data_IF_699512449412
#
_entry.id   IF_699512449412
#
_cell.length_a   1.000
_cell.length_b   1.000
_cell.length_c   1.000
_cell.angle_alpha   90.00
_cell.angle_beta   90.00
_cell.angle_gamma   90.00
#
_symmetry.space_group_name_H-M   'P 1'
#
loop_
_entity.id
_entity.type
_entity.pdbx_description
1 polymer ?
#
# COMPACT_ATOMS: atom_id res chain seq x y z
N UNK A 1 -11.84 -12.44 9.34
CA UNK A 1 -10.64 -12.15 9.01
C UNK A 1 -9.90 -11.23 9.87
N UNK A 2 -8.40 -10.99 10.25
CA UNK A 2 -7.95 -10.41 11.49
C UNK A 2 -7.24 -9.21 10.31
N UNK A 3 -7.67 -8.23 10.70
CA UNK A 3 -6.45 -7.14 10.55
C UNK A 3 -5.22 -7.22 11.51
N UNK A 4 -4.29 -7.70 10.95
CA UNK A 4 -3.07 -8.00 11.56
C UNK A 4 -2.14 -6.42 12.08
N UNK A 5 -2.62 -5.46 12.08
CA UNK A 5 -1.68 -4.64 13.12
C UNK A 5 -1.17 -5.13 14.07
N UNK A 6 0.32 -5.37 14.19
CA UNK A 6 1.05 -5.46 15.50
C UNK A 6 0.98 -4.37 16.39
N UNK A 7 0.71 -4.60 17.60
CA UNK A 7 -0.07 -3.45 18.46
C UNK A 7 1.98 -2.47 18.54
N UNK A 8 1.22 -1.28 17.91
CA UNK A 8 2.85 -0.88 17.83
C UNK A 8 3.68 -0.54 18.89
N UNK A 9 4.63 -1.65 18.80
CA UNK A 9 6.16 -1.68 19.69
C UNK A 9 7.38 -0.31 18.74
N UNK A 10 6.30 1.16 18.80
CA UNK A 10 7.62 2.22 17.93
C UNK A 10 8.13 2.84 19.19
N UNK A 11 9.32 2.14 19.29
CA UNK A 11 10.53 2.16 19.97
C UNK A 11 11.25 3.27 19.13
N UNK A 12 10.90 4.74 19.41
CA UNK A 12 11.57 5.69 18.55
C UNK A 12 12.64 6.27 18.82
N UNK A 13 13.28 5.61 18.30
CA UNK A 13 14.62 6.68 18.27
C UNK A 13 14.43 7.64 16.92
N UNK A 14 13.93 8.98 16.97
CA UNK A 14 14.08 10.11 15.62
C UNK A 14 12.48 10.01 14.84
N UNK A 15 12.17 10.86 14.35
CA UNK A 15 11.45 11.01 13.78
C UNK A 15 10.88 10.68 12.61
N UNK A 16 9.96 9.19 12.81
CA UNK A 16 9.20 8.68 11.40
C UNK A 16 7.78 8.48 11.68
N UNK A 17 6.81 8.84 11.60
CA UNK A 17 5.19 8.57 11.60
C UNK A 17 5.47 6.86 11.84
N UNK A 18 4.71 6.46 12.18
CA UNK A 18 4.57 4.79 12.27
C UNK A 18 4.07 4.93 10.92
N UNK A 19 4.08 3.35 10.17
CA UNK A 19 3.31 3.10 9.28
C UNK A 19 2.03 2.73 9.50
N UNK A 20 1.11 3.45 8.51
CA UNK A 20 -0.57 3.87 9.11
C UNK A 20 -1.17 2.60 7.88
N UNK A 21 -0.33 1.55 7.39
CA UNK A 21 -0.82 0.77 6.56
C UNK A 21 -0.46 -0.50 7.22
N UNK A 22 -2.49 -0.94 7.13
CA UNK A 22 -2.52 -2.20 7.72
C UNK A 22 -2.65 -3.46 6.45
N UNK A 23 -2.58 -4.51 6.94
CA UNK A 23 -2.84 -5.94 6.16
C UNK A 23 -3.81 -6.77 6.42
N UNK A 24 -4.80 -7.29 5.57
CA UNK A 24 -5.71 -7.57 5.89
C UNK A 24 -5.98 -9.48 5.18
N UNK A 25 -5.69 -10.00 6.36
CA UNK A 25 -5.59 -11.77 6.04
C UNK A 25 -6.93 -12.05 6.45
N UNK A 26 -7.21 -12.83 5.16
CA UNK A 26 -8.58 -13.63 5.15
C UNK A 26 -8.09 -14.92 6.21
N UNK A 27 -8.92 -15.36 6.64
CA UNK A 27 -8.77 -16.19 8.07
C UNK A 27 -9.03 -18.01 6.99
N UNK A 28 -9.83 -18.16 6.15
CA UNK A 28 -10.48 -19.79 5.99
C UNK A 28 -11.23 -19.73 4.30
N UNK A 29 -11.26 -18.43 3.65
CA UNK A 29 -11.82 -19.18 2.06
C UNK A 29 -11.34 -17.72 1.25
N UNK A 30 -10.86 -17.87 0.06
CA UNK A 30 -11.07 -17.00 -1.15
C UNK A 30 -12.31 -16.16 -1.16
N UNK A 31 -13.50 -16.68 -0.79
CA UNK A 31 -14.36 -15.57 -0.88
C UNK A 31 -14.28 -14.48 0.17
N UNK A 32 -13.92 -14.38 1.26
CA UNK A 32 -13.74 -13.56 2.50
C UNK A 32 -13.50 -12.47 2.15
N UNK A 33 -12.21 -12.56 0.88
CA UNK A 33 -11.66 -10.97 0.65
C UNK A 33 -12.89 -10.47 -0.61
N UNK A 34 -13.74 -10.82 -1.60
CA UNK A 34 -14.57 -10.17 -1.93
C UNK A 34 -16.03 -9.93 -0.91
N UNK A 35 -16.24 -10.20 0.39
CA UNK A 35 -17.22 -9.76 1.48
C UNK A 35 -16.50 -8.72 1.79
N UNK A 36 -15.31 -8.39 2.50
CA UNK A 36 -14.85 -7.54 2.70
C UNK A 36 -14.51 -6.41 1.56
N UNK A 37 -14.63 -6.47 0.66
CA UNK A 37 -14.37 -5.16 -0.59
C UNK A 37 -15.23 -4.94 -0.42
N UNK A 38 -16.56 -5.70 -0.24
CA UNK A 38 -18.23 -5.13 -0.79
C UNK A 38 -18.60 -4.64 1.01
N UNK A 39 -18.56 -5.10 1.79
CA UNK A 39 -18.99 -4.67 3.26
C UNK A 39 -18.16 -2.95 3.47
N UNK A 40 -16.46 -3.29 3.80
CA UNK A 40 -15.48 -2.75 4.51
C UNK A 40 -15.08 -1.18 3.77
N UNK A 41 -14.72 -1.90 2.31
CA UNK A 41 -14.39 -1.07 1.73
C UNK A 41 -14.88 0.49 1.15
N UNK A 42 -16.23 0.31 1.41
CA UNK A 42 -17.04 1.84 1.35
C UNK A 42 -17.28 2.48 2.65
N UNK A 43 -17.57 1.65 3.52
CA UNK A 43 -17.06 2.66 4.68
C UNK A 43 -16.11 3.07 4.98
N UNK A 44 -14.78 2.39 5.11
CA UNK A 44 -13.55 3.61 4.95
C UNK A 44 -13.20 4.09 4.14
N UNK A 45 -14.08 4.16 2.28
CA UNK A 45 -13.90 5.59 1.79
C UNK A 45 -15.07 6.51 2.49
N UNK A 46 -16.23 6.42 2.93
CA UNK A 46 -17.21 7.38 2.98
C UNK A 46 -16.07 7.93 4.46
N UNK A 47 -15.40 7.24 5.08
CA UNK A 47 -14.68 8.25 6.40
C UNK A 47 -13.61 8.95 5.88
N UNK A 48 -13.24 8.53 4.38
CA UNK A 48 -11.90 9.45 3.90
C UNK A 48 -10.39 9.08 4.31
N UNK A 49 -10.58 7.43 4.84
CA UNK A 49 -9.58 6.78 4.74
C UNK A 49 -9.13 5.89 3.67
N UNK A 50 -9.47 5.57 3.13
CA UNK A 50 -9.51 5.05 1.44
C UNK A 50 -9.51 5.94 0.38
N UNK A 51 -8.90 5.25 -0.80
CA UNK A 51 -8.91 6.12 -2.13
C UNK A 51 -10.01 5.71 -2.34
N UNK A 52 -10.71 6.15 -3.47
CA UNK A 52 -11.72 6.03 -4.78
C UNK A 52 -10.99 5.60 -5.98
N UNK A 53 -9.99 6.27 -6.49
CA UNK A 53 -9.61 5.50 -7.56
C UNK A 53 -7.62 5.68 -7.38
N UNK A 54 -7.28 4.77 -8.26
CA UNK A 54 -5.85 5.25 -8.67
C UNK A 54 -5.21 6.26 -9.17
N UNK A 55 -4.66 7.24 -8.92
CA UNK A 55 -4.20 8.19 -9.33
C UNK A 55 -2.74 7.67 -10.28
N UNK A 56 -2.49 6.80 -9.81
CA UNK A 56 -0.95 6.60 -10.77
C UNK A 56 -1.41 5.31 -11.53
N UNK A 57 -0.54 4.97 -12.44
CA UNK A 57 -0.22 3.76 -13.52
C UNK A 57 0.48 2.56 -13.05
N UNK A 58 0.98 3.32 -12.22
CA UNK A 58 2.69 2.52 -11.24
C UNK A 58 1.86 1.85 -9.66
N UNK A 59 2.43 0.89 -9.34
CA UNK A 59 1.90 0.62 -7.50
C UNK A 59 2.83 1.24 -6.88
N UNK A 60 4.12 1.82 -7.52
CA UNK A 60 4.58 3.32 -6.95
C UNK A 60 4.39 4.19 -6.89
N UNK A 61 3.86 5.21 -8.01
CA UNK A 61 2.69 5.91 -8.13
C UNK A 61 1.98 6.06 -6.83
N UNK A 62 1.35 5.20 -6.68
CA UNK A 62 -0.13 5.07 -5.81
C UNK A 62 0.17 4.89 -4.70
N UNK A 63 1.30 4.53 -4.22
CA UNK A 63 2.17 4.79 -3.02
C UNK A 63 2.71 5.86 -2.70
N UNK A 64 3.14 6.50 -3.69
CA UNK A 64 3.85 7.76 -2.94
C UNK A 64 5.23 7.71 -3.21
N UNK A 65 5.59 6.34 -3.80
CA UNK A 65 7.40 6.18 -4.00
C UNK A 65 7.73 6.71 -5.33
N UNK A 66 9.03 6.95 -4.81
CA UNK A 66 9.84 7.16 -5.72
C UNK A 66 9.86 6.03 -6.60
N UNK A 67 10.26 6.16 -8.09
CA UNK A 67 10.00 4.66 -8.95
C UNK A 67 11.48 4.53 -9.22
N UNK A 68 11.85 3.05 -8.46
CA UNK A 68 13.61 3.13 -8.88
C UNK A 68 14.33 2.83 -10.29
N UNK A 69 15.02 3.34 -10.55
CA UNK A 69 15.69 3.28 -11.98
C UNK A 69 16.77 2.24 -11.26
N UNK A 70 16.56 0.68 -12.72
CA UNK A 70 17.24 0.26 -12.57
C UNK A 70 18.59 0.36 -13.09
N UNK A 71 19.24 -0.25 -12.74
CA UNK A 71 20.95 0.08 -13.50
C UNK A 71 20.61 -0.80 -14.70
N UNK A 72 20.38 -1.38 -15.51
CA UNK A 72 20.52 -2.11 -16.58
C UNK A 72 19.68 -0.18 -17.41
N UNK A 73 18.56 0.37 -17.29
CA UNK A 73 18.20 1.48 -18.00
C UNK A 73 18.31 2.39 -17.67
N UNK A 74 20.03 2.80 -17.07
CA UNK A 74 20.63 3.70 -16.68
C UNK A 74 21.94 3.62 -18.12
N UNK A 75 21.93 2.22 -18.22
CA UNK A 75 23.49 1.78 -19.16
C UNK A 75 22.23 2.52 -20.74
N UNK A 76 21.08 1.76 -20.77
CA UNK A 76 20.63 2.22 -22.37
C UNK A 76 20.79 3.26 -22.62
N UNK A 77 19.96 4.76 -21.45
CA UNK A 77 20.41 6.01 -22.01
C UNK A 77 21.55 6.60 -22.12
N UNK A 78 22.73 6.08 -21.60
CA UNK A 78 23.79 6.87 -21.48
C UNK A 78 24.54 5.98 -23.32
N UNK A 79 24.03 4.78 -23.57
CA UNK A 79 24.07 4.42 -25.07
C UNK A 79 23.43 5.06 -26.09
N UNK A 80 22.33 5.55 -25.76
CA UNK A 80 21.34 6.28 -26.59
C UNK A 80 21.98 7.74 -26.88
N UNK A 81 22.79 8.22 -26.12
CA UNK A 81 22.95 9.66 -26.59
C UNK A 81 24.54 9.97 -27.12
#
# INVERSE_FOLDING_TARGET
MAITSPPGTCRARGRTRCATQDNVLPSHTSGAVDEFVREVVPELQRRGLFRRAHEGTTQCVNLGLEIPMHTANMLILEAES
#
